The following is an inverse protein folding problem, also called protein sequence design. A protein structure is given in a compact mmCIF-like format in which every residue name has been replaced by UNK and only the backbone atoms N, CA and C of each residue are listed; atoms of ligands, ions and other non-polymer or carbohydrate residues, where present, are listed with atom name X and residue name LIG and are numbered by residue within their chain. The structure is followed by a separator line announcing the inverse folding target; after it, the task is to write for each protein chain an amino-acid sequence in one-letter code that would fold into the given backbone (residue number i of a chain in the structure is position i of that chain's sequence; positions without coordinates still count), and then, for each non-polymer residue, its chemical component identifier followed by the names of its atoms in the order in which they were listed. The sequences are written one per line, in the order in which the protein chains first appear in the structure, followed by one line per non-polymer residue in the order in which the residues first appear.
data_IF_103235976531
#
_entry.id   IF_103235976531
#
_cell.length_a   1.000
_cell.length_b   1.000
_cell.length_c   1.000
_cell.angle_alpha   90.00
_cell.angle_beta   90.00
_cell.angle_gamma   90.00
#
_symmetry.space_group_name_H-M   'P 1'
#
loop_
_entity.id
_entity.type
_entity.pdbx_description
1 polymer ?
#
# COMPACT_ATOMS: atom_id res chain seq x y z
N UNK A 1 -65.65 -45.71 30.75
CA UNK A 1 -65.79 -44.90 31.74
C UNK A 1 -63.83 -44.30 31.53
N UNK A 2 -63.64 -42.71 31.62
CA UNK A 2 -64.22 -41.59 31.37
C UNK A 2 -63.70 -40.63 30.71
N UNK A 3 -64.55 -39.78 30.82
CA UNK A 3 -64.68 -38.02 29.61
C UNK A 3 -63.70 -37.55 29.12
N UNK A 4 -63.80 -37.62 27.71
CA UNK A 4 -62.90 -36.84 26.64
C UNK A 4 -63.25 -35.00 27.38
N UNK A 5 -62.30 -34.71 27.32
CA UNK A 5 -62.96 -32.91 27.62
C UNK A 5 -62.64 -32.29 26.33
N UNK A 6 -63.93 -31.57 25.93
CA UNK A 6 -63.42 -31.05 24.30
C UNK A 6 -63.57 -29.39 24.51
N UNK A 7 -62.17 -28.78 24.59
CA UNK A 7 -62.00 -27.17 24.53
C UNK A 7 -62.26 -26.50 23.44
N UNK A 8 -64.12 -26.28 23.20
CA UNK A 8 -64.87 -25.58 22.38
C UNK A 8 -64.02 -24.22 22.43
N UNK A 9 -63.18 -23.96 21.26
CA UNK A 9 -62.13 -22.78 21.05
C UNK A 9 -63.52 -21.48 20.03
N UNK A 10 -63.67 -20.24 20.97
CA UNK A 10 -64.83 -19.85 20.94
C UNK A 10 -64.28 -19.32 19.49
N UNK A 11 -65.02 -19.58 18.05
CA UNK A 11 -64.99 -18.86 16.93
C UNK A 11 -64.90 -17.71 16.45
N UNK A 12 -65.61 -16.93 17.67
CA UNK A 12 -65.55 -15.20 18.05
C UNK A 12 -63.82 -14.89 18.28
N UNK A 13 -62.90 -15.31 19.16
CA UNK A 13 -62.68 -14.89 19.42
C UNK A 13 -60.92 -14.56 18.03
N UNK A 14 -60.81 -16.23 17.15
CA UNK A 14 -60.33 -16.10 16.20
C UNK A 14 -60.44 -14.48 15.64
N UNK A 15 -61.98 -14.77 15.07
CA UNK A 15 -62.16 -13.63 14.07
C UNK A 15 -62.23 -12.20 14.76
N UNK A 16 -61.61 -12.30 16.24
CA UNK A 16 -61.37 -10.57 16.93
C UNK A 16 -59.93 -10.63 16.49
N UNK A 17 -59.22 -11.47 16.57
CA UNK A 17 -57.70 -11.52 16.73
C UNK A 17 -57.52 -11.22 14.99
N UNK A 18 -57.98 -12.12 13.99
CA UNK A 18 -58.09 -11.01 12.55
C UNK A 18 -58.37 -9.92 12.48
N UNK A 19 -59.55 -9.25 12.85
CA UNK A 19 -60.08 -8.49 12.71
C UNK A 19 -58.74 -7.40 13.13
N UNK A 20 -58.72 -7.49 14.42
CA UNK A 20 -57.04 -6.41 15.11
C UNK A 20 -56.14 -6.68 14.58
N UNK A 21 -55.60 -7.72 13.84
CA UNK A 21 -54.13 -7.95 12.85
C UNK A 21 -54.74 -6.97 11.74
N UNK A 22 -55.61 -6.76 10.64
CA UNK A 22 -55.95 -6.48 9.74
C UNK A 22 -56.12 -4.85 9.73
N UNK A 23 -56.74 -4.65 11.28
CA UNK A 23 -56.57 -2.82 11.53
C UNK A 23 -55.17 -2.40 12.00
N UNK A 24 -54.19 -3.58 12.35
CA UNK A 24 -53.09 -3.21 12.62
C UNK A 24 -51.82 -2.67 11.63
N UNK A 25 -52.45 -3.63 10.55
CA UNK A 25 -51.57 -4.09 9.31
C UNK A 25 -51.97 -2.63 8.47
N UNK A 26 -53.80 -2.17 8.54
CA UNK A 26 -53.89 -1.13 7.56
C UNK A 26 -53.23 0.42 8.25
N UNK A 27 -52.96 0.15 9.52
CA UNK A 27 -52.75 1.18 10.31
C UNK A 27 -51.10 1.64 9.94
N UNK A 28 -50.27 0.54 9.98
CA UNK A 28 -49.24 0.20 9.90
C UNK A 28 -48.82 0.71 8.21
N UNK A 29 -49.37 0.19 7.51
CA UNK A 29 -49.39 0.74 5.84
C UNK A 29 -49.72 1.93 5.52
N UNK A 30 -50.73 2.60 6.39
CA UNK A 30 -50.95 4.24 6.26
C UNK A 30 -49.96 5.31 7.17
N UNK A 31 -49.42 4.30 7.87
CA UNK A 31 -47.75 5.12 8.43
C UNK A 31 -46.69 5.58 7.83
N UNK A 32 -46.60 4.06 7.12
CA UNK A 32 -45.93 3.70 5.83
C UNK A 32 -45.70 4.44 4.38
N UNK A 33 -47.00 5.43 4.40
CA UNK A 33 -47.45 6.15 3.16
C UNK A 33 -47.47 7.48 3.52
N UNK A 34 -47.22 7.78 4.76
CA UNK A 34 -46.68 9.09 5.02
C UNK A 34 -45.46 9.72 4.97
N UNK A 35 -44.45 8.51 5.18
CA UNK A 35 -43.02 8.75 4.96
C UNK A 35 -42.72 9.29 3.51
N UNK A 36 -42.95 10.42 3.78
CA UNK A 36 -42.28 10.75 2.12
C UNK A 36 -40.79 11.26 2.87
N UNK A 37 -39.76 10.41 2.88
CA UNK A 37 -38.62 10.88 2.35
C UNK A 37 -38.24 12.05 1.76
N UNK A 38 -38.16 12.81 3.47
CA UNK A 38 -37.88 14.32 3.06
C UNK A 38 -35.99 14.27 2.39
N UNK A 39 -36.11 14.93 1.48
CA UNK A 39 -34.58 15.03 1.07
C UNK A 39 -33.92 15.53 2.13
N UNK A 40 -32.94 14.71 2.45
CA UNK A 40 -31.53 15.30 3.28
C UNK A 40 -31.32 16.76 2.17
N UNK A 41 -31.66 17.89 3.18
CA UNK A 41 -31.22 19.17 2.54
C UNK A 41 -29.52 19.00 2.31
N UNK A 42 -29.64 18.99 0.93
CA UNK A 42 -27.98 19.04 0.06
C UNK A 42 -28.05 20.68 0.90
N UNK A 43 -27.42 20.53 1.85
CA UNK A 43 -26.66 22.19 2.09
C UNK A 43 -25.75 21.81 0.81
N UNK A 44 -25.58 22.49 0.10
CA UNK A 44 -24.47 22.77 -1.51
C UNK A 44 -23.70 23.41 -0.11
N UNK A 45 -22.57 23.29 0.30
CA UNK A 45 -21.13 23.63 -0.12
C UNK A 45 -20.69 22.90 -1.19
N UNK A 46 -20.83 24.00 -1.80
CA UNK A 46 -20.07 24.50 -2.81
C UNK A 46 -18.35 24.14 -2.56
N UNK A 47 -17.81 23.69 -2.09
CA UNK A 47 -16.33 23.57 -1.75
C UNK A 47 -15.93 23.02 -3.40
N UNK A 48 -15.90 23.78 -4.11
CA UNK A 48 -14.82 24.37 -5.41
C UNK A 48 -13.66 23.87 -4.75
N UNK A 49 -13.56 22.45 -4.17
CA UNK A 49 -12.25 22.31 -3.97
C UNK A 49 -11.80 22.37 -5.39
N UNK A 50 -11.01 23.20 -6.23
CA UNK A 50 -9.93 22.99 -6.74
C UNK A 50 -8.54 22.10 -6.35
N UNK A 51 -8.83 21.03 -6.26
CA UNK A 51 -7.87 19.92 -5.86
C UNK A 51 -7.00 20.85 -6.86
N UNK A 52 -6.36 21.91 -6.47
CA UNK A 52 -5.09 22.43 -6.85
C UNK A 52 -3.74 21.31 -6.12
N UNK A 53 -3.78 20.19 -6.81
CA UNK A 53 -2.55 19.46 -6.48
C UNK A 53 -1.63 20.99 -6.47
N UNK A 54 -1.33 21.70 -5.77
CA UNK A 54 0.09 22.72 -5.47
C UNK A 54 1.25 21.43 -5.97
N UNK A 55 1.35 21.36 -7.45
CA UNK A 55 2.67 21.21 -7.87
C UNK A 55 3.28 21.66 -7.49
N UNK A 56 4.37 21.82 -5.89
CA UNK A 56 5.33 21.89 -5.41
C UNK A 56 6.18 21.59 -5.84
N UNK A 57 6.97 21.94 -7.34
CA UNK A 57 8.04 21.57 -8.02
C UNK A 57 8.71 20.77 -6.76
N UNK A 58 9.09 19.63 -6.74
CA UNK A 58 9.87 19.05 -5.65
C UNK A 58 11.03 18.96 -6.10
N UNK A 59 12.23 20.14 -6.01
CA UNK A 59 13.60 19.49 -6.68
C UNK A 59 14.18 19.01 -6.66
N UNK A 60 15.14 18.51 -7.54
CA UNK A 60 16.02 16.94 -7.03
C UNK A 60 16.92 16.74 -6.38
N UNK A 61 17.09 15.70 -5.97
CA UNK A 61 18.58 15.46 -5.22
C UNK A 61 19.05 14.01 -5.82
N UNK A 62 19.88 13.34 -5.23
CA UNK A 62 21.00 12.36 -5.77
C UNK A 62 21.04 11.47 -4.72
N UNK A 63 21.08 9.84 -5.18
CA UNK A 63 21.25 8.78 -3.99
C UNK A 63 22.54 8.31 -5.02
N UNK A 64 23.48 7.78 -4.06
CA UNK A 64 24.86 6.97 -4.07
C UNK A 64 24.91 5.91 -3.21
N UNK A 65 25.67 4.79 -4.16
CA UNK A 65 26.61 3.92 -3.03
C UNK A 65 27.16 2.96 -3.85
N UNK A 66 27.77 1.95 -2.87
CA UNK A 66 28.52 1.07 -3.34
C UNK A 66 27.33 -0.20 -4.45
N UNK A 67 28.01 -0.40 -5.64
CA UNK A 67 27.47 -1.76 -5.99
C UNK A 67 27.89 -3.41 -5.44
N UNK A 68 26.73 -4.36 -4.97
CA UNK A 68 27.95 -5.50 -4.54
C UNK A 68 27.02 -6.62 -4.80
N UNK A 69 27.38 -7.77 -5.14
CA UNK A 69 26.76 -9.06 -5.94
C UNK A 69 27.05 -10.03 -5.49
N UNK A 70 26.60 -11.19 -5.12
CA UNK A 70 27.12 -12.32 -5.21
C UNK A 70 27.42 -13.12 -5.33
N UNK A 71 29.17 -12.67 -6.38
CA UNK A 71 29.93 -13.10 -7.25
C UNK A 71 30.97 -12.42 -6.86
N UNK A 72 32.06 -12.91 -7.82
CA UNK A 72 33.35 -12.18 -7.68
C UNK A 72 33.16 -10.95 -8.81
N UNK A 73 32.40 -10.81 -10.05
CA UNK A 73 31.96 -9.32 -10.62
C UNK A 73 30.67 -8.78 -10.20
N UNK A 74 30.96 -7.57 -10.17
CA UNK A 74 29.20 -7.07 -10.80
C UNK A 74 28.86 -7.11 -11.86
N UNK A 75 27.74 -7.80 -12.36
CA UNK A 75 27.11 -8.08 -13.10
C UNK A 75 26.47 -6.79 -14.46
N UNK A 76 27.09 -6.67 -15.77
CA UNK A 76 27.18 -4.97 -16.56
C UNK A 76 25.27 -4.80 -16.50
N UNK A 77 24.69 -5.38 -16.56
CA UNK A 77 23.63 -5.53 -16.55
C UNK A 77 22.92 -5.00 -14.96
N UNK A 78 23.24 -4.96 -14.25
CA UNK A 78 22.76 -4.86 -12.90
C UNK A 78 22.68 -3.23 -13.26
N UNK A 79 21.06 -3.12 -12.37
CA UNK A 79 20.40 -2.06 -12.20
C UNK A 79 19.98 -1.60 -10.78
N UNK A 80 19.76 -0.16 -10.12
CA UNK A 80 20.06 0.42 -9.09
C UNK A 80 18.34 1.00 -9.69
N UNK A 81 17.33 1.12 -8.44
CA UNK A 81 16.13 1.41 -8.69
C UNK A 81 15.46 2.04 -7.40
N UNK A 82 15.48 3.33 -7.56
CA UNK A 82 14.49 4.07 -6.17
C UNK A 82 12.65 4.11 -6.87
N UNK A 83 12.31 3.43 -6.08
CA UNK A 83 10.84 3.73 -5.63
C UNK A 83 10.29 4.43 -4.59
N UNK A 84 9.22 5.39 -5.26
CA UNK A 84 8.85 6.26 -4.48
C UNK A 84 7.83 5.67 -3.19
N UNK A 85 7.75 6.00 -1.98
CA UNK A 85 6.89 5.85 -1.01
C UNK A 85 5.42 5.74 -0.93
N UNK A 86 5.38 7.41 -1.58
CA UNK A 86 4.17 8.26 -1.97
C UNK A 86 3.70 8.05 -2.90
N UNK A 87 4.61 7.81 -4.66
CA UNK A 87 3.84 7.98 -5.75
C UNK A 87 4.14 6.67 -6.30
N UNK A 88 3.09 6.02 -7.26
CA UNK A 88 3.84 4.97 -8.05
C UNK A 88 5.10 4.74 -8.68
N UNK A 89 5.93 6.20 -8.58
CA UNK A 89 6.82 6.23 -9.64
C UNK A 89 8.19 5.39 -9.66
N UNK A 90 9.09 4.87 -10.03
CA UNK A 90 10.15 4.62 -9.88
C UNK A 90 11.14 4.98 -10.76
N UNK A 91 12.84 4.95 -10.62
CA UNK A 91 13.72 6.08 -11.07
C UNK A 91 14.92 5.05 -11.47
N UNK A 92 15.50 4.71 -11.60
CA UNK A 92 16.27 3.76 -12.44
C UNK A 92 17.75 4.09 -12.87
N UNK A 93 18.71 3.21 -12.58
CA UNK A 93 20.11 3.86 -13.10
C UNK A 93 20.99 2.50 -13.60
N UNK A 94 21.18 2.32 -14.82
CA UNK A 94 22.22 1.23 -15.07
C UNK A 94 23.74 1.82 -15.20
N UNK A 95 23.82 2.94 -14.66
CA UNK A 95 25.30 3.24 -14.57
C UNK A 95 25.91 3.46 -13.81
N UNK A 96 27.52 2.34 -14.17
CA UNK A 96 28.21 1.81 -13.35
C UNK A 96 29.52 2.92 -13.09
N UNK A 97 29.52 3.54 -12.13
CA UNK A 97 30.90 4.52 -11.53
C UNK A 97 31.81 3.81 -11.05
N UNK A 98 33.23 3.67 -11.82
CA UNK A 98 33.97 2.80 -11.31
C UNK A 98 35.05 4.10 -10.48
N UNK A 99 34.99 3.74 -9.32
CA UNK A 99 35.57 4.40 -8.28
C UNK A 99 36.45 3.55 -7.16
N UNK A 100 37.25 3.79 -6.33
CA UNK A 100 38.32 3.29 -5.39
C UNK A 100 37.07 3.76 -4.13
N UNK A 101 36.85 4.93 -3.98
CA UNK A 101 35.19 5.59 -3.30
C UNK A 101 35.31 3.80 -2.56
N UNK A 102 34.24 3.47 -3.61
CA UNK A 102 33.27 2.00 -3.51
C UNK A 102 33.62 0.87 -3.02
N UNK A 103 33.23 0.28 -2.49
CA UNK A 103 33.86 -1.09 -1.04
C UNK A 103 34.07 -1.85 -2.34
N UNK A 104 33.32 -2.38 -3.93
CA UNK A 104 33.81 -3.44 -4.49
C UNK A 104 34.75 -2.42 -5.38
N UNK A 105 34.82 -1.22 -5.81
CA UNK A 105 35.46 -0.39 -6.65
C UNK A 105 34.31 0.26 -7.86
N UNK A 106 33.26 -0.30 -7.45
CA UNK A 106 31.82 0.09 -8.77
C UNK A 106 30.79 0.54 -7.68
N UNK A 107 30.61 1.94 -8.24
CA UNK A 107 29.19 2.14 -7.27
C UNK A 107 28.16 2.87 -8.18
N UNK A 108 27.04 3.68 -8.01
CA UNK A 108 25.97 4.27 -8.87
C UNK A 108 25.48 5.66 -8.09
N UNK A 109 24.88 5.80 -9.13
CA UNK A 109 24.15 7.40 -9.03
C UNK A 109 23.00 7.17 -9.77
N UNK A 110 21.90 7.90 -8.62
CA UNK A 110 20.69 8.10 -9.18
C UNK A 110 20.02 9.39 -8.89
N UNK A 111 19.47 10.22 -9.80
CA UNK A 111 18.90 11.83 -9.53
C UNK A 111 17.28 11.54 -9.25
N UNK A 112 16.27 11.91 -8.27
CA UNK A 112 15.41 11.53 -7.98
C UNK A 112 14.84 12.71 -7.26
N UNK A 113 13.67 13.13 -7.70
CA UNK A 113 12.91 13.93 -6.76
C UNK A 113 13.06 14.12 -5.03
N UNK A 114 12.71 15.34 -4.66
CA UNK A 114 13.04 14.71 -2.77
C UNK A 114 11.92 14.46 -2.70
N UNK A 115 12.05 13.35 -1.93
CA UNK A 115 11.08 12.59 -1.13
C UNK A 115 11.83 11.71 -0.44
N UNK A 116 10.63 10.43 -0.16
CA UNK A 116 11.41 9.04 0.97
C UNK A 116 11.21 7.81 -0.58
N UNK A 117 12.08 6.73 -0.59
CA UNK A 117 12.14 6.03 -1.34
C UNK A 117 12.58 4.53 -0.84
N UNK A 118 12.52 3.65 -1.24
CA UNK A 118 12.81 2.04 -1.30
C UNK A 118 13.87 1.81 -2.39
N UNK A 119 15.17 1.95 -1.54
CA UNK A 119 16.18 1.65 -2.72
C UNK A 119 16.63 -0.15 -3.33
N UNK A 120 16.58 -0.67 -4.29
CA UNK A 120 16.73 -1.82 -4.50
C UNK A 120 17.55 -2.53 -5.28
N UNK A 121 18.61 -3.08 -5.65
CA UNK A 121 19.50 -3.32 -7.43
C UNK A 121 18.83 -4.90 -7.77
N UNK A 122 18.97 -4.99 -9.11
CA UNK A 122 18.61 -6.38 -9.48
C UNK A 122 19.01 -6.55 -10.79
N UNK A 123 19.06 -7.46 -11.65
CA UNK A 123 19.67 -8.25 -12.60
C UNK A 123 18.55 -8.34 -13.80
N UNK A 124 18.28 -7.23 -14.45
CA UNK A 124 16.81 -7.60 -15.50
C UNK A 124 16.50 -8.93 -16.09
N UNK A 125 17.40 -9.46 -16.38
CA UNK A 125 18.15 -10.28 -17.45
C UNK A 125 18.44 -12.45 -16.59
N UNK A 126 18.07 -11.94 -15.08
CA UNK A 126 18.39 -13.20 -14.51
C UNK A 126 17.23 -13.66 -13.64
N UNK A 127 16.38 -14.07 -13.97
CA UNK A 127 15.05 -14.75 -13.05
C UNK A 127 15.69 -15.47 -12.21
N UNK A 128 14.86 -15.87 -11.07
CA UNK A 128 14.98 -16.96 -10.21
C UNK A 128 13.99 -18.04 -10.69
N UNK A 129 13.82 -19.25 -10.30
CA UNK A 129 13.57 -20.58 -10.42
C UNK A 129 12.25 -20.29 -10.72
N UNK A 130 10.98 -19.32 -10.23
CA UNK A 130 9.28 -18.65 -10.41
C UNK A 130 9.74 -17.76 -11.60
N UNK A 131 10.77 -17.42 -12.00
CA UNK A 131 10.25 -16.33 -13.16
C UNK A 131 10.65 -15.24 -12.64
N UNK A 132 10.96 -14.63 -11.88
CA UNK A 132 10.86 -13.19 -10.79
C UNK A 132 12.16 -13.26 -10.89
N UNK A 133 12.72 -11.95 -10.80
CA UNK A 133 13.63 -11.04 -10.85
C UNK A 133 13.83 -10.75 -9.76
N UNK A 134 15.39 -11.42 -8.78
CA UNK A 134 15.30 -10.67 -7.80
C UNK A 134 15.32 -9.18 -7.03
N UNK A 135 15.36 -8.86 -6.60
CA UNK A 135 15.12 -7.48 -5.66
C UNK A 135 16.33 -7.43 -4.42
N UNK A 136 17.76 -7.27 -4.44
CA UNK A 136 18.30 -7.05 -3.02
C UNK A 136 18.04 -5.76 -2.48
N UNK A 137 17.41 -5.16 -1.85
CA UNK A 137 17.36 -3.86 -1.18
C UNK A 137 18.72 -3.43 -0.34
N UNK A 138 18.49 -1.76 -0.07
CA UNK A 138 18.82 -1.38 0.71
C UNK A 138 18.21 -1.28 2.29
N UNK A 139 18.53 -2.20 3.45
CA UNK A 139 17.54 -3.19 4.03
C UNK A 139 18.63 -2.83 5.61
N UNK A 140 17.62 -3.27 6.83
CA UNK A 140 18.34 -3.47 8.12
C UNK A 140 19.39 -4.21 8.15
N UNK A 141 19.28 -4.74 7.18
CA UNK A 141 20.43 -6.48 7.36
C UNK A 141 21.88 -5.67 6.67
N UNK A 142 21.29 -4.89 5.54
CA UNK A 142 22.56 -4.03 4.95
C UNK A 142 22.93 -3.23 5.99
N UNK A 143 22.55 -2.04 7.03
CA UNK A 143 22.96 -1.19 7.58
C UNK A 143 23.23 -1.78 9.01
N UNK A 144 23.21 -2.86 9.21
CA UNK A 144 23.77 -3.80 10.48
C UNK A 144 25.38 -4.38 10.46
N UNK A 145 25.67 -4.51 8.58
CA UNK A 145 27.17 -4.71 8.15
C UNK A 145 26.61 -6.01 7.26
N UNK A 146 25.57 -6.82 7.53
CA UNK A 146 25.23 -7.77 6.77
C UNK A 146 25.91 -9.26 7.40
N UNK A 147 25.36 -9.13 8.92
CA UNK A 147 26.06 -10.06 9.43
C UNK A 147 25.23 -11.15 10.25
N UNK A 148 25.21 -11.90 10.37
CA UNK A 148 24.40 -13.16 10.37
C UNK A 148 23.59 -13.27 11.76
N UNK A 149 23.74 -12.51 12.81
CA UNK A 149 23.21 -12.14 13.88
C UNK A 149 21.91 -10.89 13.47
N UNK A 150 21.73 -10.21 12.48
CA UNK A 150 21.23 -9.62 12.00
C UNK A 150 19.92 -10.50 10.95
N UNK A 151 18.51 -10.43 11.88
CA UNK A 151 17.33 -11.31 11.57
C UNK A 151 16.79 -10.25 10.79
N UNK A 152 16.73 -9.43 10.18
CA UNK A 152 15.86 -8.30 9.42
C UNK A 152 16.69 -8.07 8.30
N UNK A 153 15.66 -8.09 7.50
CA UNK A 153 15.74 -8.25 5.73
C UNK A 153 14.51 -6.70 5.46
N UNK A 154 13.86 -6.28 6.29
CA UNK A 154 12.81 -5.13 6.12
C UNK A 154 13.72 -3.84 5.06
N UNK A 155 13.37 -3.31 4.01
CA UNK A 155 13.80 -2.42 3.60
C UNK A 155 14.05 -1.29 4.39
N UNK A 156 15.02 -0.31 4.34
CA UNK A 156 15.01 0.88 4.96
C UNK A 156 14.82 2.08 3.99
N UNK A 157 13.67 3.10 4.58
CA UNK A 157 13.50 4.34 4.27
C UNK A 157 14.35 5.76 3.90
N UNK A 158 14.79 5.76 2.19
CA UNK A 158 16.19 6.58 2.18
C UNK A 158 14.72 8.20 2.08
N UNK A 159 15.40 8.95 2.72
CA UNK A 159 14.98 10.63 2.86
C UNK A 159 16.10 11.29 1.94
N UNK A 160 15.82 11.78 0.54
CA UNK A 160 16.07 12.40 -0.49
C UNK A 160 15.64 13.95 -0.29
N UNK A 161 16.46 15.10 0.36
CA UNK A 161 15.89 16.67 0.42
C UNK A 161 16.74 17.02 -1.52
N UNK A 162 15.82 18.39 -1.73
CA UNK A 162 16.23 18.76 -2.69
C UNK A 162 17.94 19.93 -2.53
N UNK A 163 18.52 19.58 -3.80
CA UNK A 163 20.27 19.77 -3.62
C UNK A 163 20.68 18.44 -2.85
N UNK A 164 20.58 17.21 -2.39
CA UNK A 164 20.92 17.12 -1.27
C UNK A 164 21.75 15.17 -2.04
N UNK A 165 22.83 15.07 -1.77
CA UNK A 165 23.48 14.08 -2.03
C UNK A 165 23.22 12.84 -0.64
N UNK A 166 22.08 12.27 -1.32
CA UNK A 166 22.31 11.07 -0.06
C UNK A 166 22.90 9.72 -0.41
N UNK A 167 24.07 9.44 0.05
CA UNK A 167 25.29 8.60 -0.02
C UNK A 167 25.15 7.08 0.94
N UNK A 168 25.48 6.53 0.76
CA UNK A 168 26.17 5.07 1.40
C UNK A 168 24.65 4.07 1.57
N UNK A 169 24.04 4.55 0.47
CA UNK A 169 22.93 3.98 0.27
C UNK A 169 23.04 2.65 -0.64
N UNK A 170 23.38 1.20 0.04
CA UNK A 170 23.98 0.23 -0.70
C UNK A 170 23.43 -1.25 -0.85
N UNK A 171 22.49 -1.14 -1.81
CA UNK A 171 20.75 -2.09 -2.11
C UNK A 171 21.66 -3.26 -2.65
N UNK A 172 22.44 -4.04 -1.41
CA UNK A 172 23.35 -5.75 -1.40
C UNK A 172 22.53 -6.57 -0.32
N UNK A 173 21.40 -6.37 -0.17
CA UNK A 173 20.22 -7.73 1.04
C UNK A 173 20.53 -8.69 -0.98
N UNK A 174 21.35 -9.29 -0.81
CA UNK A 174 20.49 -10.97 -1.79
C UNK A 174 20.28 -11.63 -1.56
N UNK A 175 19.63 -11.71 0.51
CA UNK A 175 19.33 -13.21 0.91
C UNK A 175 17.89 -12.62 0.63
N UNK A 176 16.84 -14.04 0.76
CA UNK A 176 15.51 -14.50 0.42
C UNK A 176 15.36 -14.77 2.28
#
# INVERSE_FOLDING_TARGET
MESTSSNKFPLAGIFTVFIVIAVFLSIVIFILKDIKLKPVPEEQTQVNVVEEETVTEVGEGVITGSLGYPSEFIPETMEVCAVSVVTPDTYCSDEHIKDSIYTNGVGYRITVPAGEYYVYAHVPNQPDQTGQTYKAYYSEFVECGMDVSCSSHEPVKVSVGQGQITDKIDPQDWYK
#
